data_IF_792730313207
#
_entry.id   IF_792730313207
#
_cell.length_a   1.000
_cell.length_b   1.000
_cell.length_c   1.000
_cell.angle_alpha   90.00
_cell.angle_beta   90.00
_cell.angle_gamma   90.00
#
_symmetry.space_group_name_H-M   'P 1'
#
loop_
_entity.id
_entity.type
_entity.pdbx_description
1 polymer ?
#
# COMPACT_ATOMS: atom_id res chain seq x y z
N UNK A 1 25.42 -6.53 -17.82
CA UNK A 1 26.94 -7.48 -18.25
C UNK A 1 28.51 -7.45 -16.96
N UNK A 2 28.37 -6.20 -16.26
CA UNK A 2 29.53 -6.02 -15.35
C UNK A 2 29.08 -6.76 -14.31
N UNK A 3 27.12 -6.80 -13.58
CA UNK A 3 27.23 -7.42 -12.60
C UNK A 3 26.85 -9.21 -12.69
N UNK A 4 26.42 -9.47 -13.94
CA UNK A 4 26.81 -10.84 -14.17
C UNK A 4 25.23 -11.58 -13.96
N UNK A 5 25.70 -12.80 -13.43
CA UNK A 5 24.55 -13.70 -13.29
C UNK A 5 24.02 -13.30 -11.29
N UNK A 6 25.09 -12.22 -10.63
CA UNK A 6 24.89 -11.71 -9.48
C UNK A 6 23.55 -10.55 -9.49
N UNK A 7 23.52 -9.86 -10.96
CA UNK A 7 22.87 -8.63 -10.60
C UNK A 7 21.36 -9.55 -11.34
N UNK A 8 20.55 -8.20 -10.42
CA UNK A 8 18.63 -8.82 -10.52
C UNK A 8 17.99 -7.49 -10.46
N UNK A 9 17.28 -7.33 -11.88
CA UNK A 9 16.57 -5.64 -12.37
C UNK A 9 14.99 -5.95 -11.48
N UNK A 10 15.08 -4.87 -10.90
CA UNK A 10 13.60 -5.03 -10.10
C UNK A 10 12.86 -3.96 -10.36
N UNK A 11 11.70 -3.68 -10.69
CA UNK A 11 10.97 -2.10 -11.10
C UNK A 11 9.69 -2.20 -10.06
N UNK A 12 8.78 -0.86 -9.56
CA UNK A 12 7.88 -0.46 -8.98
C UNK A 12 7.07 -0.18 -9.91
N UNK A 13 7.36 0.05 -11.46
CA UNK A 13 6.24 1.17 -12.49
C UNK A 13 5.15 -0.71 -13.00
N UNK A 14 4.05 0.12 -13.03
CA UNK A 14 2.78 -0.33 -12.67
C UNK A 14 3.03 -0.95 -14.43
N UNK A 15 3.58 -0.72 -15.36
CA UNK A 15 3.36 -0.89 -16.68
C UNK A 15 3.86 -2.66 -17.65
N UNK A 16 3.19 -2.82 -18.22
CA UNK A 16 3.24 -4.49 -19.13
C UNK A 16 4.72 -4.22 -19.69
N UNK A 17 4.65 -3.15 -20.44
CA UNK A 17 5.86 -2.86 -21.52
C UNK A 17 7.26 -2.70 -20.44
N UNK A 18 6.97 -2.35 -19.34
CA UNK A 18 8.17 -2.26 -18.17
C UNK A 18 8.31 -3.25 -17.69
N UNK A 19 7.79 -4.26 -17.05
CA UNK A 19 7.36 -5.31 -16.53
C UNK A 19 8.29 -6.45 -17.46
N UNK A 20 7.69 -6.46 -18.75
CA UNK A 20 8.04 -7.45 -19.76
C UNK A 20 10.35 -7.21 -20.12
N UNK A 21 10.22 -6.08 -20.22
CA UNK A 21 11.72 -5.26 -20.77
C UNK A 21 12.43 -5.81 -19.39
N UNK A 22 12.05 -5.81 -17.91
CA UNK A 22 12.77 -6.13 -16.87
C UNK A 22 12.79 -7.73 -16.92
N UNK A 23 11.66 -8.83 -16.97
CA UNK A 23 11.79 -10.14 -16.96
C UNK A 23 12.85 -10.70 -17.96
N UNK A 24 12.94 -9.50 -19.40
CA UNK A 24 13.59 -9.73 -20.64
C UNK A 24 15.18 -9.64 -19.60
N UNK A 25 15.49 -8.50 -19.36
CA UNK A 25 16.68 -8.20 -18.66
C UNK A 25 17.51 -9.18 -17.81
N UNK A 26 16.56 -9.74 -16.69
CA UNK A 26 16.93 -10.61 -15.76
C UNK A 26 17.55 -12.14 -16.73
N UNK A 27 17.19 -12.60 -17.61
CA UNK A 27 16.73 -13.80 -18.18
C UNK A 27 17.87 -13.80 -19.15
N UNK A 28 18.24 -12.72 -19.56
CA UNK A 28 19.35 -12.24 -20.30
C UNK A 28 21.02 -12.11 -19.40
N UNK A 29 20.69 -11.70 -18.35
CA UNK A 29 21.51 -12.03 -17.22
C UNK A 29 22.10 -13.15 -16.75
N UNK A 30 21.28 -14.04 -16.88
CA UNK A 30 20.93 -15.40 -16.39
C UNK A 30 20.52 -15.17 -14.94
N UNK A 31 20.12 -14.58 -14.29
CA UNK A 31 20.33 -14.12 -12.62
C UNK A 31 20.20 -15.41 -12.04
N UNK A 32 20.81 -15.41 -11.01
CA UNK A 32 20.67 -16.16 -9.94
C UNK A 32 19.69 -16.13 -8.84
N UNK A 33 19.19 -14.92 -8.93
CA UNK A 33 17.76 -14.46 -8.34
C UNK A 33 16.56 -14.35 -8.90
N UNK A 34 16.64 -14.76 -10.04
CA UNK A 34 15.31 -15.00 -10.81
C UNK A 34 15.30 -16.31 -11.02
N UNK A 35 13.84 -16.23 -10.76
CA UNK A 35 13.43 -18.16 -10.91
C UNK A 35 11.93 -17.78 -11.49
N UNK A 36 12.01 -17.53 -12.80
CA UNK A 36 11.06 -17.69 -13.70
C UNK A 36 10.24 -19.05 -13.61
N UNK A 37 10.74 -20.21 -13.42
CA UNK A 37 9.52 -21.56 -13.17
C UNK A 37 8.79 -21.50 -12.31
N UNK A 38 8.97 -20.49 -11.19
CA UNK A 38 9.03 -20.94 -9.96
C UNK A 38 8.02 -19.47 -9.30
N UNK A 39 6.98 -18.62 -10.06
CA UNK A 39 6.64 -17.74 -9.92
C UNK A 39 6.14 -18.02 -8.11
N UNK A 40 6.19 -16.36 -7.82
CA UNK A 40 5.12 -15.95 -6.65
C UNK A 40 3.42 -15.86 -7.06
N UNK A 41 2.44 -16.74 -5.84
CA UNK A 41 1.14 -17.14 -6.58
C UNK A 41 0.34 -16.32 -5.59
N UNK A 42 0.83 -15.21 -4.93
CA UNK A 42 0.46 -14.18 -3.62
C UNK A 42 -0.20 -13.18 -3.86
N UNK A 43 -0.24 -12.70 -5.40
CA UNK A 43 -0.91 -11.47 -6.10
C UNK A 43 -1.55 -11.80 -7.44
N UNK A 44 -2.59 -12.33 -7.98
CA UNK A 44 -2.92 -12.64 -9.24
C UNK A 44 -4.49 -11.82 -9.50
N UNK A 45 -3.98 -10.98 -10.08
CA UNK A 45 -5.16 -9.96 -10.30
C UNK A 45 -5.58 -9.88 -12.22
N UNK A 46 -6.68 -9.52 -12.71
CA UNK A 46 -7.03 -9.22 -14.01
C UNK A 46 -7.42 -7.68 -13.81
N UNK A 47 -6.72 -6.74 -14.43
CA UNK A 47 -7.49 -5.42 -14.03
C UNK A 47 -9.35 -5.31 -14.92
N UNK A 48 -8.81 -5.80 -16.21
CA UNK A 48 -9.77 -5.41 -17.28
C UNK A 48 -10.66 -6.41 -16.38
N UNK A 49 -10.62 -7.71 -16.26
CA UNK A 49 -12.47 -8.39 -15.76
C UNK A 49 -12.41 -7.85 -14.15
N UNK A 50 -11.51 -7.16 -13.33
CA UNK A 50 -12.06 -6.54 -12.37
C UNK A 50 -13.02 -5.13 -12.78
N UNK A 51 -12.63 -4.62 -13.74
CA UNK A 51 -13.23 -3.48 -14.24
C UNK A 51 -14.71 -4.09 -14.95
N UNK A 52 -14.59 -4.89 -16.09
CA UNK A 52 -15.52 -5.64 -16.76
C UNK A 52 -17.24 -5.82 -15.81
N UNK A 53 -16.66 -6.27 -14.61
CA UNK A 53 -16.77 -6.77 -13.99
C UNK A 53 -17.90 -5.31 -12.79
N UNK A 54 -17.26 -4.89 -12.38
CA UNK A 54 -17.60 -3.34 -11.81
C UNK A 54 -18.92 -2.69 -12.62
N UNK A 55 -18.48 -2.78 -14.34
CA UNK A 55 -19.32 -2.20 -15.39
C UNK A 55 -20.56 -2.45 -15.47
N UNK A 56 -20.08 -3.94 -15.39
CA UNK A 56 -21.56 -5.61 -15.34
C UNK A 56 -22.52 -5.10 -14.34
N UNK A 57 -21.87 -4.85 -13.20
CA UNK A 57 -22.81 -4.09 -12.01
C UNK A 57 -23.69 -3.27 -11.93
N UNK A 58 -22.68 -1.97 -12.42
CA UNK A 58 -23.49 -0.74 -12.59
C UNK A 58 -24.33 -0.65 -13.50
N UNK A 59 -24.37 -1.77 -15.32
CA UNK A 59 -25.17 -1.29 -16.21
C UNK A 59 -26.15 -2.68 -15.63
N UNK A 60 -26.00 -3.01 -14.77
CA UNK A 60 -27.59 -4.03 -14.46
C UNK A 60 -27.59 -5.45 -15.21
N UNK A 61 -26.10 -5.57 -15.83
CA UNK A 61 -26.37 -7.10 -16.40
C UNK A 61 -25.84 -7.77 -15.64
N UNK A 62 -25.15 -7.91 -14.23
CA UNK A 62 -24.46 -8.28 -13.35
C UNK A 62 -25.86 -8.75 -12.30
N UNK A 63 -26.74 -9.63 -11.87
CA UNK A 63 -27.67 -9.76 -11.15
C UNK A 63 -27.25 -10.35 -9.91
N UNK A 64 -25.96 -10.99 -9.68
CA UNK A 64 -25.71 -11.11 -8.08
C UNK A 64 -24.04 -10.70 -8.32
N UNK A 65 -23.94 -10.68 -6.79
CA UNK A 65 -22.75 -9.99 -6.51
C UNK A 65 -22.44 -11.06 -4.80
N UNK A 66 -21.50 -11.76 -4.88
CA UNK A 66 -20.82 -12.04 -3.62
C UNK A 66 -19.08 -11.67 -3.53
N UNK A 67 -19.49 -11.01 -2.17
CA UNK A 67 -17.75 -10.28 -2.32
C UNK A 67 -17.30 -11.21 -0.88
N UNK A 68 -16.22 -11.10 -0.41
CA UNK A 68 -15.07 -12.10 0.30
C UNK A 68 -13.92 -11.27 0.56
N UNK A 69 -13.92 -10.27 1.91
CA UNK A 69 -12.70 -9.99 2.65
C UNK A 69 -12.52 -8.37 1.73
N UNK A 70 -13.33 -8.28 0.48
CA UNK A 70 -12.92 -6.59 -0.09
C UNK A 70 -14.12 -5.96 -0.09
N UNK A 71 -13.62 -4.66 -0.08
CA UNK A 71 -14.16 -3.58 -0.22
C UNK A 71 -14.09 -2.26 -1.44
N UNK A 72 -15.08 -3.00 -2.55
CA UNK A 72 -14.87 -2.05 -3.96
C UNK A 72 -15.57 -0.98 -3.93
N UNK A 73 -16.28 -0.84 -3.01
CA UNK A 73 -17.29 0.31 -2.87
C UNK A 73 -16.66 1.09 -2.59
N UNK A 74 -15.15 1.49 -1.58
CA UNK A 74 -14.65 2.32 -0.95
C UNK A 74 -13.26 2.06 -1.88
N UNK A 75 -12.15 1.18 -2.37
CA UNK A 75 -11.11 1.15 -3.07
C UNK A 75 -11.29 1.36 -4.35
N UNK A 76 -12.28 2.08 -5.29
CA UNK A 76 -12.40 1.79 -6.52
C UNK A 76 -13.08 3.53 -6.39
N UNK A 77 -12.69 4.47 -8.20
CA UNK A 77 -12.85 5.19 -8.61
C UNK A 77 -14.62 5.50 -9.01
N UNK A 78 -15.16 4.37 -8.67
CA UNK A 78 -16.06 4.20 -9.28
C UNK A 78 -17.00 3.61 -8.21
N UNK A 79 -16.79 3.44 -6.67
CA UNK A 79 -17.44 2.90 -5.60
C UNK A 79 -18.49 3.66 -5.70
N UNK A 80 -18.91 4.69 -5.81
CA UNK A 80 -20.31 5.43 -5.60
C UNK A 80 -21.23 4.97 -6.33
N UNK A 81 -20.89 4.96 -7.33
CA UNK A 81 -22.21 4.13 -8.44
C UNK A 81 -22.44 2.29 -8.67
N UNK A 82 -20.89 2.08 -8.08
CA UNK A 82 -20.96 0.66 -7.65
C UNK A 82 -22.40 0.30 -6.48
N UNK A 83 -21.82 1.09 -5.15
CA UNK A 83 -22.25 1.52 -4.20
C UNK A 83 -24.08 1.51 -4.36
N UNK A 84 -24.25 2.15 -5.29
CA UNK A 84 -25.90 2.26 -5.46
C UNK A 84 -26.57 1.09 -6.39
N UNK A 85 -25.50 0.83 -7.57
CA UNK A 85 -25.90 -0.39 -7.84
C UNK A 85 -25.65 -1.57 -7.66
N UNK A 86 -25.44 -2.17 -6.58
CA UNK A 86 -25.32 -3.52 -5.68
C UNK A 86 -26.44 -2.83 -4.33
N UNK A 87 -26.90 -2.10 -4.28
CA UNK A 87 -28.21 -2.30 -3.30
C UNK A 87 -29.88 -2.52 -4.25
N UNK A 88 -29.48 -2.67 -5.48
CA UNK A 88 -30.23 -3.16 -6.78
C UNK A 88 -30.17 -4.24 -7.45
N UNK A 89 -29.31 -5.10 -6.74
CA UNK A 89 -29.42 -6.25 -7.49
C UNK A 89 -30.47 -7.53 -7.09
N UNK A 90 -30.31 -8.58 -8.00
CA UNK A 90 -31.26 -9.27 -7.40
C UNK A 90 -30.85 -10.27 -6.13
N UNK A 91 -29.70 -9.87 -6.03
CA UNK A 91 -28.75 -10.50 -4.36
C UNK A 91 -27.41 -9.92 -4.99
N UNK A 92 -26.95 -10.15 -3.59
CA UNK A 92 -25.76 -9.20 -2.94
C UNK A 92 -25.75 -10.04 -1.64
N UNK A 93 -24.17 -10.21 -1.34
CA UNK A 93 -23.87 -10.94 -0.31
C UNK A 93 -22.41 -10.47 0.13
N UNK A 94 -22.25 -10.12 1.22
CA UNK A 94 -20.74 -9.26 2.09
C UNK A 94 -20.44 -10.57 2.81
N UNK A 95 -19.22 -11.06 2.19
CA UNK A 95 -18.39 -12.20 3.36
C UNK A 95 -17.26 -11.24 4.21
N UNK A 96 -17.69 -10.56 5.35
CA UNK A 96 -16.70 -9.89 5.98
C UNK A 96 -16.43 -9.72 7.47
N UNK A 97 -15.15 -9.31 8.13
CA UNK A 97 -15.36 -9.30 10.01
C UNK A 97 -15.37 -8.42 10.17
N UNK A 98 -15.83 -7.16 9.45
CA UNK A 98 -15.94 -5.74 9.57
C UNK A 98 -17.35 -5.32 8.67
N UNK A 99 -18.23 -4.20 9.00
CA UNK A 99 -18.73 -3.72 8.57
C UNK A 99 -17.85 -2.28 7.61
N UNK A 100 -18.26 -2.88 6.38
CA UNK A 100 -17.57 -1.91 5.25
C UNK A 100 -18.44 -0.93 4.36
N UNK A 101 -17.99 -0.39 3.74
CA UNK A 101 -19.18 0.83 2.23
C UNK A 101 -19.65 -0.50 1.64
N UNK A 102 -18.83 -1.52 1.06
CA UNK A 102 -19.70 -2.51 0.29
C UNK A 102 -20.39 -3.49 1.05
N UNK A 103 -20.36 -4.16 2.37
CA UNK A 103 -21.37 -4.98 3.50
C UNK A 103 -22.89 -3.63 3.57
N UNK A 104 -22.24 -2.44 3.93
CA UNK A 104 -23.58 -1.47 3.83
C UNK A 104 -24.49 -1.41 2.55
N UNK A 105 -23.79 -1.54 1.74
CA UNK A 105 -25.07 -1.68 0.51
C UNK A 105 -25.11 -2.96 -0.14
N UNK A 106 -24.67 -4.20 0.51
CA UNK A 106 -25.14 -5.38 0.24
C UNK A 106 -26.37 -5.63 0.73
N UNK A 107 -27.25 -7.06 0.52
CA UNK A 107 -28.50 -7.29 1.34
C UNK A 107 -28.15 -8.01 2.16
N UNK A 108 -27.50 -8.32 2.29
CA UNK A 108 -27.12 -10.00 3.23
C UNK A 108 -25.44 -9.54 3.43
N UNK A 109 -25.13 -9.73 5.12
CA UNK A 109 -23.93 -9.79 5.47
C UNK A 109 -23.40 -10.94 6.33
N UNK A 110 -22.79 -11.99 5.97
CA UNK A 110 -22.30 -13.01 6.78
C UNK A 110 -20.80 -12.87 7.55
N UNK A 111 -20.77 -12.75 8.55
CA UNK A 111 -19.54 -12.59 9.29
C UNK A 111 -18.37 -13.58 9.91
N UNK A 112 -17.21 -12.87 8.97
CA UNK A 112 -16.59 -14.51 8.76
C UNK A 112 -15.68 -14.38 9.97
N UNK A 113 -15.31 -15.30 10.28
CA UNK A 113 -14.32 -15.76 11.67
C UNK A 113 -12.91 -15.35 10.78
N UNK A 114 -11.74 -14.76 12.20
CA UNK A 114 -10.38 -14.37 11.85
C UNK A 114 -9.47 -15.29 11.65
N UNK A 115 -8.49 -15.00 10.32
CA UNK A 115 -7.32 -16.17 10.36
C UNK A 115 -6.75 -16.97 10.90
N UNK A 116 -6.63 -16.81 12.66
CA UNK A 116 -6.37 -17.12 13.46
C UNK A 116 -7.46 -18.61 14.12
N UNK A 117 -8.95 -18.12 13.66
CA UNK A 117 -9.68 -19.03 13.71
C UNK A 117 -10.06 -20.17 12.79
N UNK A 118 -9.36 -19.85 11.63
CA UNK A 118 -9.76 -20.69 10.30
C UNK A 118 -8.95 -21.30 9.93
N UNK A 119 -9.26 -22.54 9.35
CA UNK A 119 -8.50 -23.05 8.33
C UNK A 119 -8.05 -22.14 6.95
N UNK A 120 -6.96 -22.75 6.43
CA UNK A 120 -6.57 -22.60 5.04
C UNK A 120 -5.42 -22.98 4.15
N UNK A 121 -5.68 -23.26 3.27
CA UNK A 121 -4.74 -23.39 2.67
C UNK A 121 -4.17 -22.56 0.92
N UNK A 122 -3.13 -22.52 0.86
CA UNK A 122 -2.44 -21.44 0.14
C UNK A 122 -1.29 -22.07 -0.72
N UNK A 123 -1.11 -22.36 -2.40
CA UNK A 123 0.05 -22.23 -3.16
C UNK A 123 0.47 -20.59 -3.13
N UNK A 124 1.55 -20.44 -2.04
CA UNK A 124 2.36 -19.52 -2.04
C UNK A 124 3.51 -18.98 -3.37
N UNK A 125 3.94 -20.55 -3.52
CA UNK A 125 4.89 -20.25 -4.92
C UNK A 125 4.86 -21.35 -5.68
N UNK A 126 4.28 -21.26 -7.12
CA UNK A 126 4.87 -22.79 -8.01
C UNK A 126 5.16 -23.83 -7.23
N UNK A 127 4.43 -24.97 -7.17
CA UNK A 127 4.98 -25.98 -5.98
C UNK A 127 4.74 -26.10 -5.02
N UNK A 128 4.94 -24.47 -4.40
CA UNK A 128 4.95 -24.73 -2.66
C UNK A 128 3.78 -24.25 -1.91
N UNK A 129 3.31 -25.53 -1.03
CA UNK A 129 1.87 -25.45 -0.56
C UNK A 129 1.86 -25.27 1.49
N UNK A 130 1.17 -24.19 1.40
CA UNK A 130 1.02 -24.17 3.04
C UNK A 130 -0.12 -24.14 3.73
N UNK A 131 -0.40 -24.17 5.17
CA UNK A 131 -1.33 -24.62 5.36
C UNK A 131 -1.66 -23.82 6.74
N UNK A 132 -3.02 -23.10 6.87
CA UNK A 132 -2.70 -22.20 8.10
C UNK A 132 -3.81 -23.16 8.36
N UNK A 133 -3.60 -23.19 10.18
CA UNK A 133 -3.97 -23.79 10.90
C UNK A 133 -5.37 -22.86 12.03
N UNK A 134 -6.44 -22.92 12.70
CA UNK A 134 -6.98 -22.21 13.65
C UNK A 134 -5.78 -22.24 14.87
N UNK A 135 -5.58 -21.33 15.16
CA UNK A 135 -5.16 -20.85 16.67
C UNK A 135 -5.98 -20.87 17.91
N UNK A 136 -6.94 -20.64 17.91
CA UNK A 136 -7.94 -20.17 18.52
C UNK A 136 -8.93 -20.84 18.01
N UNK A 137 -10.54 -20.73 18.76
CA UNK A 137 -11.75 -21.07 18.54
C UNK A 137 -12.52 -20.12 18.36
N UNK A 138 -13.47 -19.80 17.18
CA UNK A 138 -14.15 -18.45 16.98
C UNK A 138 -14.86 -17.92 17.89
N UNK A 139 -14.17 -16.92 18.40
CA UNK A 139 -14.73 -16.25 19.40
C UNK A 139 -16.21 -15.59 19.25
N UNK A 140 -16.80 -15.36 17.74
CA UNK A 140 -18.58 -15.32 18.11
C UNK A 140 -18.69 -16.12 16.78
N UNK A 141 -20.13 -16.29 17.05
CA UNK A 141 -21.15 -17.24 15.54
C UNK A 141 -20.50 -16.79 14.09
N UNK A 142 -19.35 -16.81 13.72
CA UNK A 142 -19.48 -16.76 12.23
C UNK A 142 -19.50 -17.90 11.91
N UNK A 143 -19.01 -18.07 10.10
CA UNK A 143 -18.85 -18.95 9.69
C UNK A 143 -17.88 -18.94 8.23
N UNK A 144 -16.99 -20.36 8.31
CA UNK A 144 -15.87 -19.66 6.92
C UNK A 144 -16.85 -19.52 5.58
N UNK A 145 -16.08 -19.05 5.26
CA UNK A 145 -16.56 -18.87 3.62
C UNK A 145 -16.77 -19.97 2.75
N UNK A 146 -15.37 -21.02 2.92
CA UNK A 146 -15.83 -22.15 2.24
C UNK A 146 -16.47 -23.13 2.78
N UNK A 147 -16.72 -23.13 4.33
CA UNK A 147 -17.89 -24.09 4.69
C UNK A 147 -19.64 -24.07 4.21
N UNK A 148 -19.60 -22.17 4.47
CA UNK A 148 -20.62 -21.72 3.27
C UNK A 148 -20.88 -22.41 1.91
N UNK A 149 -20.02 -22.47 1.05
CA UNK A 149 -19.91 -22.88 -0.49
C UNK A 149 -20.09 -24.28 -0.74
N UNK A 150 -19.11 -25.33 0.68
CA UNK A 150 -19.49 -26.47 0.09
C UNK A 150 -20.98 -26.93 0.61
N UNK A 151 -21.96 -26.21 1.88
CA UNK A 151 -23.37 -26.21 2.09
C UNK A 151 -23.49 -26.21 0.81
N UNK A 152 -23.52 -24.88 0.05
CA UNK A 152 -24.51 -24.44 -1.08
C UNK A 152 -24.37 -25.31 -2.07
N UNK A 153 -23.38 -26.30 -2.12
CA UNK A 153 -23.15 -27.11 -3.05
C UNK A 153 -23.49 -28.30 -2.66
N UNK A 154 -23.81 -28.67 -1.72
CA UNK A 154 -24.98 -29.92 -1.05
C UNK A 154 -23.77 -30.88 -0.65
N UNK A 155 -22.53 -30.13 -0.26
CA UNK A 155 -21.75 -31.20 0.50
C UNK A 155 -22.06 -31.08 2.19
N UNK A 156 -21.44 -32.39 2.66
CA UNK A 156 -22.07 -32.15 4.16
C UNK A 156 -20.24 -32.23 4.80
N UNK A 157 -19.62 -32.04 3.89
CA UNK A 157 -17.95 -32.36 4.30
C UNK A 157 -17.58 -30.06 5.06
N UNK A 158 -16.89 -30.48 6.23
CA UNK A 158 -16.13 -29.64 6.64
C UNK A 158 -14.92 -28.65 5.63
N UNK A 159 -14.81 -27.71 5.62
CA UNK A 159 -13.63 -27.25 4.92
C UNK A 159 -12.41 -27.78 5.53
N UNK A 160 -11.74 -28.16 6.36
CA UNK A 160 -11.00 -29.08 6.92
C UNK A 160 -10.84 -30.25 6.13
N UNK A 161 -11.97 -31.19 6.44
CA UNK A 161 -12.02 -32.60 5.29
C UNK A 161 -11.91 -32.46 4.22
N UNK A 162 -12.34 -31.23 3.36
CA UNK A 162 -12.02 -31.23 2.15
C UNK A 162 -10.38 -30.53 1.75
N UNK A 163 -9.73 -29.57 2.46
CA UNK A 163 -8.57 -29.37 2.36
C UNK A 163 -7.72 -30.94 2.54
N UNK A 164 -7.74 -31.77 3.57
CA UNK A 164 -7.62 -33.11 3.89
C UNK A 164 -7.81 -34.02 2.67
N UNK A 165 -8.52 -34.01 1.95
CA UNK A 165 -9.03 -35.03 1.07
C UNK A 165 -8.35 -34.26 -0.88
N UNK A 166 -8.26 -32.68 -0.39
CA UNK A 166 -7.90 -32.44 -1.51
C UNK A 166 -6.35 -32.80 -1.82
N UNK A 167 -5.66 -32.23 -0.66
CA UNK A 167 -4.32 -32.71 -0.36
C UNK A 167 -3.96 -33.98 -0.68
N UNK A 168 -4.38 -35.12 -0.38
CA UNK A 168 -3.86 -36.11 -0.33
C UNK A 168 -4.16 -37.02 -1.93
N UNK A 169 -5.00 -36.62 -2.65
CA UNK A 169 -5.43 -36.65 -3.86
C UNK A 169 -4.67 -36.39 -5.13
N UNK A 170 -4.86 -34.43 -4.63
CA UNK A 170 -3.15 -34.05 -6.22
C UNK A 170 -2.25 -33.56 -5.64
N UNK A 171 -2.40 -33.36 -4.05
CA UNK A 171 -0.50 -32.88 -3.64
C UNK A 171 0.37 -33.74 -3.19
N UNK A 172 0.04 -34.67 -2.33
CA UNK A 172 0.90 -35.10 -1.34
C UNK A 172 2.06 -36.34 -2.01
N UNK A 173 1.30 -36.51 -3.01
CA UNK A 173 2.12 -37.70 -3.67
C UNK A 173 2.54 -38.76 -2.68
N UNK A 174 1.63 -39.67 -1.93
CA UNK A 174 1.47 -40.36 -1.03
C UNK A 174 2.45 -39.90 0.13
N UNK A 175 2.93 -38.63 0.14
CA UNK A 175 3.21 -38.35 1.96
C UNK A 175 2.20 -38.19 2.25
N UNK A 176 2.09 -38.64 4.41
CA UNK A 176 1.49 -38.67 4.89
C UNK A 176 1.02 -37.07 5.26
N UNK A 177 -0.49 -36.95 5.64
CA UNK A 177 -1.12 -36.09 6.04
C UNK A 177 -0.94 -35.34 7.48
N UNK A 178 -0.53 -36.35 8.14
CA UNK A 178 -0.10 -35.63 9.57
C UNK A 178 1.26 -35.12 9.91
N UNK A 179 2.29 -35.58 8.71
CA UNK A 179 3.79 -34.89 8.34
C UNK A 179 3.88 -33.60 8.14
N UNK A 180 2.66 -33.23 7.48
CA UNK A 180 2.47 -32.11 6.73
C UNK A 180 1.77 -31.53 7.04
N UNK A 181 0.77 -31.83 8.23
CA UNK A 181 0.26 -31.08 9.36
C UNK A 181 1.03 -30.48 10.14
N UNK A 182 1.92 -31.23 10.22
CA UNK A 182 2.64 -31.31 11.49
C UNK A 182 3.81 -30.01 11.20
N UNK A 183 4.28 -30.07 9.77
CA UNK A 183 5.51 -29.33 9.02
C UNK A 183 5.19 -27.63 8.91
N UNK A 184 3.65 -27.89 8.17
CA UNK A 184 2.36 -26.65 7.67
C UNK A 184 2.94 -26.51 6.70
N UNK A 185 3.86 -27.22 6.02
CA UNK A 185 4.33 -26.97 4.24
C UNK A 185 4.39 -27.98 3.72
N UNK A 186 4.36 -28.21 2.40
CA UNK A 186 4.21 -29.22 1.30
C UNK A 186 5.51 -28.21 -0.04
N UNK A 187 6.64 -28.94 -0.66
CA UNK A 187 7.04 -28.54 -1.32
C UNK A 187 7.20 -29.78 -2.45
N UNK A 188 6.14 -29.38 -3.57
CA UNK A 188 6.42 -30.85 -4.77
C UNK A 188 7.49 -31.34 -5.60
N UNK A 189 8.12 -29.76 -5.44
CA UNK A 189 9.57 -29.59 -6.42
C UNK A 189 8.92 -29.05 -7.85
N UNK A 190 7.75 -29.39 -7.79
CA UNK A 190 7.01 -28.88 -9.65
C UNK A 190 7.53 -27.47 -9.55
N UNK A 191 7.53 -27.32 -11.04
CA UNK A 191 8.24 -26.13 -12.13
C UNK A 191 7.34 -25.67 -13.21
N UNK A 192 6.93 -24.41 -13.30
CA UNK A 192 5.97 -24.11 -14.31
C UNK A 192 7.60 -24.26 -15.88
N UNK A 193 6.76 -24.43 -16.78
CA UNK A 193 7.18 -23.96 -17.88
C UNK A 193 7.71 -22.75 -18.21
N UNK A 194 9.09 -21.83 -17.90
CA UNK A 194 9.24 -20.96 -18.61
C UNK A 194 9.45 -20.80 -20.02
N UNK A 195 8.59 -19.94 -20.97
CA UNK A 195 8.87 -19.52 -21.90
C UNK A 195 9.99 -18.06 -21.74
N UNK A 196 10.87 -18.08 -22.58
CA UNK A 196 11.73 -16.92 -22.58
C UNK A 196 11.29 -15.90 -23.12
N UNK A 197 10.98 -14.54 -22.69
CA UNK A 197 10.37 -13.98 -23.77
C UNK A 197 11.16 -13.57 -24.84
N UNK A 198 11.04 -13.22 -26.10
CA UNK A 198 11.79 -12.61 -27.61
C UNK A 198 12.08 -11.58 -27.41
N UNK A 199 12.91 -11.43 -26.60
CA UNK A 199 13.57 -9.71 -26.60
C UNK A 199 13.32 -8.94 -27.91
N UNK A 200 13.91 -9.55 -29.29
CA UNK A 200 13.36 -8.74 -30.60
C UNK A 200 12.02 -8.24 -30.38
N UNK A 201 10.79 -8.75 -30.12
CA UNK A 201 9.93 -8.44 -29.69
C UNK A 201 9.23 -7.06 -28.61
N UNK A 202 9.64 -7.01 -28.36
CA UNK A 202 9.66 -6.29 -27.14
C UNK A 202 9.68 -4.44 -27.47
N UNK A 203 8.79 -4.05 -27.91
CA UNK A 203 8.52 -2.87 -28.60
C UNK A 203 8.55 -1.47 -27.07
N UNK A 204 9.24 -1.32 -26.69
CA UNK A 204 9.99 -0.04 -25.48
C UNK A 204 9.68 0.99 -25.92
N UNK A 205 8.94 1.72 -26.96
CA UNK A 205 9.25 3.22 -27.72
C UNK A 205 7.96 3.71 -26.82
N UNK A 206 6.47 2.81 -26.33
CA UNK A 206 5.58 3.66 -25.21
C UNK A 206 5.87 4.08 -24.00
N UNK A 207 7.43 3.42 -23.41
CA UNK A 207 8.09 4.18 -22.24
C UNK A 207 8.96 4.74 -22.48
N UNK A 208 9.36 5.65 -23.96
CA UNK A 208 10.05 7.18 -24.08
C UNK A 208 8.82 8.05 -24.67
N UNK A 209 7.68 7.52 -24.81
CA UNK A 209 6.61 8.27 -25.43
C UNK A 209 5.89 9.08 -24.30
N UNK A 210 5.40 8.63 -23.05
CA UNK A 210 5.17 9.01 -21.84
C UNK A 210 5.55 10.16 -21.64
N UNK A 211 4.13 11.35 -22.15
CA UNK A 211 4.20 12.64 -21.90
C UNK A 211 4.63 13.08 -20.60
N UNK A 212 5.90 13.44 -19.81
CA UNK A 212 5.66 14.16 -18.82
C UNK A 212 4.35 15.24 -18.24
N UNK A 213 3.55 14.87 -17.31
CA UNK A 213 2.91 15.98 -17.31
C UNK A 213 3.40 17.00 -16.31
N UNK A 214 2.67 17.95 -16.56
CA UNK A 214 3.14 19.02 -15.79
C UNK A 214 2.89 19.24 -14.04
N UNK A 215 2.33 18.22 -13.77
CA UNK A 215 2.24 17.97 -12.06
C UNK A 215 1.76 16.38 -12.16
N UNK A 216 2.36 15.67 -12.04
CA UNK A 216 2.21 14.35 -11.80
C UNK A 216 1.50 13.62 -9.94
N UNK A 217 0.47 13.32 -9.94
CA UNK A 217 -0.22 12.51 -8.43
C UNK A 217 0.46 11.23 -8.63
N UNK A 218 1.08 11.45 -7.33
CA UNK A 218 1.66 9.57 -6.20
C UNK A 218 0.85 9.33 -5.97
N UNK A 219 -0.19 8.40 -6.06
CA UNK A 219 -0.81 7.50 -5.15
C UNK A 219 -0.09 6.39 -4.41
N UNK A 220 -0.10 6.45 -3.10
CA UNK A 220 0.77 5.38 -2.29
C UNK A 220 -0.43 5.12 -0.77
N UNK A 221 0.52 3.95 0.19
CA UNK A 221 0.11 3.36 1.08
C UNK A 221 0.62 4.03 1.96
N UNK A 222 0.30 4.67 3.24
CA UNK A 222 1.53 4.55 4.32
C UNK A 222 1.93 3.38 4.91
N UNK A 223 2.45 3.45 6.05
CA UNK A 223 2.98 2.02 6.68
C UNK A 223 2.42 2.27 8.04
N UNK A 224 1.37 2.64 8.47
CA UNK A 224 0.55 2.64 9.17
C UNK A 224 -0.70 1.82 8.95
N UNK A 225 -1.53 3.15 8.04
CA UNK A 225 -2.80 2.98 7.65
C UNK A 225 -3.06 2.24 6.17
N UNK A 226 -2.33 1.57 6.10
CA UNK A 226 -2.13 0.89 4.10
C UNK A 226 -3.38 1.81 3.49
N UNK A 227 -4.00 0.74 3.27
CA UNK A 227 -5.34 0.75 2.10
C UNK A 227 -6.78 0.69 3.22
N UNK A 228 -6.22 1.28 4.18
CA UNK A 228 -7.34 1.67 5.00
C UNK A 228 -8.17 0.79 5.59
N UNK A 229 -8.15 -1.20 5.35
CA UNK A 229 -8.52 -1.95 5.94
C UNK A 229 -8.88 -2.20 7.73
N UNK A 230 -7.44 -1.78 8.28
CA UNK A 230 -7.52 -1.22 9.69
C UNK A 230 -8.01 -0.12 10.26
N UNK A 231 -8.71 0.70 9.43
CA UNK A 231 -8.85 2.06 9.98
C UNK A 231 -9.32 2.65 11.42
N UNK A 232 -10.67 0.97 11.66
CA UNK A 232 -11.12 1.57 12.84
C UNK A 232 -10.22 1.02 14.07
N UNK A 233 -8.88 1.14 13.96
CA UNK A 233 -7.85 0.51 15.23
C UNK A 233 -7.85 1.85 15.41
N UNK A 234 -7.45 2.75 16.28
CA UNK A 234 -7.10 4.03 16.91
C UNK A 234 -5.72 3.89 16.86
N UNK A 235 -4.84 3.33 17.40
CA UNK A 235 -3.42 3.21 17.29
C UNK A 235 -2.70 3.32 16.02
N UNK A 236 -3.56 2.79 14.97
CA UNK A 236 -2.86 3.14 13.64
C UNK A 236 -3.40 4.30 13.36
N UNK A 237 -4.47 4.80 13.53
CA UNK A 237 -4.90 6.08 12.89
C UNK A 237 -3.77 7.34 14.06
N UNK A 238 -3.39 7.01 15.27
CA UNK A 238 -2.38 8.00 16.13
C UNK A 238 -0.84 7.68 15.32
N UNK A 239 -0.55 6.61 14.81
CA UNK A 239 1.04 6.57 14.87
C UNK A 239 1.37 7.03 13.49
N UNK A 240 2.01 8.48 13.89
CA UNK A 240 2.78 9.16 13.04
C UNK A 240 3.56 8.67 11.79
N UNK A 241 2.81 9.69 10.73
CA UNK A 241 3.80 9.25 9.36
C UNK A 241 5.34 9.24 9.52
N UNK A 242 6.38 8.52 9.55
CA UNK A 242 7.23 8.43 9.75
C UNK A 242 8.43 10.01 9.08
N UNK A 243 7.71 10.42 7.91
CA UNK A 243 8.27 11.56 7.25
C UNK A 243 7.80 13.06 8.10
N UNK A 244 6.20 13.36 7.42
CA UNK A 244 5.76 14.25 7.84
C UNK A 244 5.08 14.19 9.71
N UNK A 245 5.59 13.37 10.38
CA UNK A 245 4.99 13.05 11.56
C UNK A 245 3.23 13.50 11.63
N UNK A 246 2.72 13.73 10.47
CA UNK A 246 1.10 14.04 11.11
C UNK A 246 0.57 12.29 11.61
N UNK A 247 -0.55 12.85 12.65
CA UNK A 247 -1.20 11.50 12.58
C UNK A 247 -2.52 11.83 12.05
N UNK A 248 -3.62 11.09 12.47
CA UNK A 248 -4.90 11.14 11.93
C UNK A 248 -5.67 11.73 10.83
N UNK A 249 -4.53 11.67 9.98
CA UNK A 249 -5.19 12.60 8.96
C UNK A 249 -4.15 11.92 7.60
N UNK A 250 -4.70 12.10 5.98
CA UNK A 250 -4.24 11.57 4.58
C UNK A 250 -4.44 13.46 4.19
N UNK A 251 -3.10 13.90 3.40
CA UNK A 251 -2.66 15.14 2.64
C UNK A 251 -1.77 14.85 1.59
N UNK A 252 -2.26 15.96 0.94
CA UNK A 252 -1.19 16.31 -0.27
C UNK A 252 -0.53 16.58 0.06
N UNK A 253 1.28 15.98 -0.41
CA UNK A 253 2.81 16.39 -0.29
C UNK A 253 3.22 16.91 -1.41
N UNK A 254 3.57 18.29 -1.60
CA UNK A 254 4.17 19.27 -2.02
C UNK A 254 5.59 19.72 -2.01
N UNK A 255 6.07 19.86 -3.06
CA UNK A 255 7.74 20.41 -3.67
C UNK A 255 7.62 21.25 -2.37
N UNK A 256 7.97 22.67 -1.80
CA UNK A 256 8.59 24.21 -1.44
C UNK A 256 8.35 24.92 -2.38
N UNK A 257 8.82 24.56 -3.95
CA UNK A 257 9.09 25.39 -5.01
C UNK A 257 7.56 25.63 -5.88
N UNK A 258 6.84 24.29 -5.89
CA UNK A 258 5.44 23.85 -6.44
C UNK A 258 4.58 24.60 -5.92
N UNK A 259 4.94 24.54 -4.15
CA UNK A 259 3.64 25.02 -2.96
C UNK A 259 3.93 26.64 -3.18
N UNK A 260 5.04 26.98 -3.59
CA UNK A 260 5.28 28.66 -3.34
C UNK A 260 4.70 28.88 -5.02
N UNK A 261 4.82 28.16 -6.01
CA UNK A 261 4.10 28.49 -7.57
C UNK A 261 2.25 28.55 -7.12
N UNK A 262 1.73 27.55 -6.50
CA UNK A 262 0.48 27.24 -6.41
C UNK A 262 0.19 28.13 -5.23
N UNK A 263 0.56 28.98 -4.61
CA UNK A 263 0.08 29.68 -3.65
C UNK A 263 0.06 29.07 -1.92
N UNK A 264 0.15 27.87 -2.06
CA UNK A 264 0.30 27.01 -0.73
C UNK A 264 1.31 27.01 0.11
N UNK A 265 0.16 26.79 1.04
CA UNK A 265 1.47 27.45 2.72
C UNK A 265 1.29 26.48 3.67
N UNK A 266 2.45 26.15 4.82
CA UNK A 266 2.47 25.53 5.82
C UNK A 266 2.47 26.70 6.98
N UNK A 267 1.95 27.17 8.03
CA UNK A 267 2.45 27.98 9.00
C UNK A 267 2.37 27.39 10.55
N UNK A 268 3.64 27.70 11.09
CA UNK A 268 3.47 27.17 12.43
C UNK A 268 2.54 28.13 13.29
N UNK A 269 1.61 27.69 13.85
CA UNK A 269 1.07 28.61 15.02
C UNK A 269 2.32 28.92 16.11
N UNK A 270 1.45 29.80 17.25
CA UNK A 270 2.16 30.55 18.35
C UNK A 270 2.28 29.04 19.30
N UNK A 271 1.08 28.14 19.63
CA UNK A 271 1.46 26.84 20.53
C UNK A 271 1.85 26.05 19.45
N UNK A 272 2.85 26.31 18.67
CA UNK A 272 3.47 25.30 18.08
C UNK A 272 2.73 24.09 17.00
N UNK A 273 1.81 24.59 16.54
CA UNK A 273 0.74 23.48 15.86
C UNK A 273 1.06 23.28 14.44
N UNK A 274 0.99 22.67 13.22
CA UNK A 274 1.08 23.26 11.96
C UNK A 274 -0.17 23.27 11.37
N UNK A 275 -0.35 24.43 10.48
CA UNK A 275 -1.17 24.30 9.57
C UNK A 275 -0.87 24.54 8.42
N UNK A 276 -1.83 23.78 7.32
CA UNK A 276 -1.60 24.19 6.11
C UNK A 276 -2.77 24.72 5.34
N UNK A 277 -2.25 25.06 3.79
CA UNK A 277 -3.44 25.53 3.15
C UNK A 277 -4.16 24.18 2.86
N UNK A 278 -5.67 24.14 2.43
CA UNK A 278 -6.04 23.42 1.56
C UNK A 278 -6.07 23.84 -0.19
N UNK A 279 -5.76 22.45 -1.09
CA UNK A 279 -6.04 22.58 -2.24
C UNK A 279 -7.14 22.02 -2.40
N UNK A 280 -7.26 22.32 -4.05
CA UNK A 280 -8.68 21.79 -5.09
C UNK A 280 -7.63 20.55 -5.72
N UNK A 281 -7.78 19.79 -5.57
CA UNK A 281 -6.80 18.30 -6.93
C UNK A 281 -7.90 18.13 -7.64
N UNK A 282 -7.53 17.89 -8.85
CA UNK A 282 -8.23 17.28 -10.10
C UNK A 282 -7.71 16.15 -10.78
N UNK A 283 -7.96 15.30 -10.97
CA UNK A 283 -7.25 14.07 -12.07
C UNK A 283 -8.94 13.24 -12.50
N UNK A 284 -8.82 13.14 -13.86
CA UNK A 284 -9.32 12.35 -14.69
C UNK A 284 -11.11 12.88 -14.78
N UNK A 285 -11.07 14.12 -13.99
CA UNK A 285 -12.45 14.70 -14.45
C UNK A 285 -13.09 14.99 -12.68
N UNK A 286 -12.34 14.42 -12.03
CA UNK A 286 -13.02 13.88 -10.60
C UNK A 286 -11.77 15.15 -9.83
N UNK A 287 -12.37 15.47 -8.81
CA UNK A 287 -12.54 16.76 -7.69
C UNK A 287 -12.15 15.98 -6.07
N UNK A 288 -11.10 16.21 -5.53
CA UNK A 288 -11.38 16.37 -4.45
C UNK A 288 -10.68 17.56 -3.55
N UNK A 289 -11.00 18.15 -2.17
CA UNK A 289 -10.31 19.12 -1.46
C UNK A 289 -9.49 18.10 -0.78
N UNK A 290 -8.23 18.53 -0.48
CA UNK A 290 -7.33 18.21 0.37
C UNK A 290 -6.63 18.77 0.95
N UNK A 291 -5.83 19.06 2.29
CA UNK A 291 -4.98 19.28 3.27
C UNK A 291 -3.53 19.17 2.52
N UNK A 292 -2.64 20.31 2.46
CA UNK A 292 -1.33 20.08 2.20
C UNK A 292 -0.11 20.32 2.87
N UNK A 293 0.97 19.80 3.16
CA UNK A 293 1.95 19.73 3.60
C UNK A 293 3.31 19.84 2.55
N UNK A 294 3.95 20.82 2.53
CA UNK A 294 5.20 21.20 1.90
C UNK A 294 6.23 20.18 2.56
N UNK A 295 6.53 19.49 1.90
CA UNK A 295 7.24 18.12 1.79
C UNK A 295 8.85 18.15 1.39
N UNK A 296 9.98 18.83 2.31
CA UNK A 296 11.41 19.09 2.28
C UNK A 296 11.87 17.88 1.13
N UNK A 297 12.97 18.52 0.12
CA UNK A 297 12.83 16.94 -0.79
C UNK A 297 11.99 16.43 -1.25
N UNK A 298 11.09 16.55 -1.79
CA UNK A 298 9.82 16.27 -2.34
C UNK A 298 10.39 16.86 -3.92
N UNK A 299 10.68 15.97 -4.88
CA UNK A 299 10.58 16.53 -6.10
C UNK A 299 9.71 17.06 -6.96
N UNK A 300 10.38 18.57 -7.40
CA UNK A 300 9.31 19.28 -8.14
C UNK A 300 9.02 18.61 -9.46
N UNK A 301 7.59 19.38 -9.56
CA UNK A 301 6.52 18.52 -10.53
C UNK A 301 5.55 17.01 -10.41
N UNK A 302 6.14 16.95 -8.62
CA UNK A 302 5.38 15.62 -8.09
C UNK A 302 4.39 15.33 -6.63
N UNK A 303 3.41 15.47 -6.71
CA UNK A 303 2.86 15.67 -5.36
C UNK A 303 2.52 13.87 -5.20
N UNK A 304 1.96 13.73 -4.10
CA UNK A 304 1.34 12.33 -3.41
C UNK A 304 0.36 12.56 -2.47
N UNK A 305 -0.47 11.61 -2.48
CA UNK A 305 -1.78 11.42 -1.76
C UNK A 305 -1.89 10.33 -1.03
N UNK A 306 -1.69 10.11 0.07
CA UNK A 306 -1.81 8.27 0.22
C UNK A 306 -3.65 8.10 0.52
N UNK A 307 -3.58 6.35 0.58
CA UNK A 307 -4.73 5.94 0.67
C UNK A 307 -5.12 5.69 2.21
N UNK A 308 -6.36 4.58 2.91
CA UNK A 308 -6.55 4.49 3.65
C UNK A 308 -7.45 5.37 4.86
N UNK A 309 -7.86 6.56 4.27
CA UNK A 309 -8.40 7.41 4.60
C UNK A 309 -10.06 8.29 4.13
N UNK A 310 -10.38 8.89 4.92
CA UNK A 310 -11.99 9.25 4.73
C UNK A 310 -13.20 7.98 4.30
N UNK A 311 -13.03 6.74 4.92
CA UNK A 311 -13.75 5.73 5.60
C UNK A 311 -14.93 6.58 6.77
N UNK A 312 -15.78 6.07 6.55
CA UNK A 312 -17.13 6.75 7.30
C UNK A 312 -18.29 5.42 8.09
N UNK A 313 -18.14 4.32 6.99
CA UNK A 313 -19.16 2.79 7.56
C UNK A 313 -17.64 2.29 8.33
N UNK A 314 -18.78 1.48 9.80
CA UNK A 314 -17.83 0.83 10.18
C UNK A 314 -16.92 1.66 10.95
N UNK A 315 -16.81 2.82 11.56
CA UNK A 315 -15.95 3.80 12.36
C UNK A 315 -16.61 4.77 13.54
N UNK A 316 -16.12 4.70 14.39
CA UNK A 316 -16.67 5.50 15.21
C UNK A 316 -16.74 7.28 14.68
N UNK A 317 -17.16 8.46 14.93
CA UNK A 317 -16.79 9.62 14.16
C UNK A 317 -15.77 10.27 14.65
N UNK A 318 -15.33 10.05 15.82
CA UNK A 318 -14.23 10.84 16.27
C UNK A 318 -12.91 10.40 15.26
N UNK A 319 -13.28 8.82 14.71
CA UNK A 319 -12.03 8.11 13.84
C UNK A 319 -12.75 8.43 12.25
N UNK A 320 -13.21 9.12 11.91
CA UNK A 320 -13.63 9.20 10.18
C UNK A 320 -12.98 10.55 9.43
N UNK A 321 -11.73 10.43 9.82
CA UNK A 321 -10.71 11.60 9.06
C UNK A 321 -10.33 11.40 7.54
N UNK A 322 -9.83 12.67 6.91
CA UNK A 322 -9.29 12.78 6.05
C UNK A 322 -10.03 12.94 5.00
N UNK A 323 -9.64 12.00 3.78
CA UNK A 323 -10.52 12.12 2.29
C UNK A 323 -10.07 10.38 1.81
N UNK A 324 -11.13 10.17 1.09
CA UNK A 324 -10.58 8.69 -0.03
C UNK A 324 -10.16 8.97 -1.17
N UNK A 325 -8.89 8.54 -0.75
CA UNK A 325 -7.73 9.28 -2.25
C UNK A 325 -8.35 8.00 -3.43
N UNK A 326 -8.79 6.79 -3.18
CA UNK A 326 -9.40 5.98 -4.13
C UNK A 326 -10.37 6.62 -5.12
N UNK A 327 -11.19 7.46 -4.94
CA UNK A 327 -11.85 8.36 -5.96
C UNK A 327 -11.09 8.90 -7.10
N UNK A 328 -9.51 9.08 -7.05
CA UNK A 328 -9.05 9.29 -7.90
C UNK A 328 -8.09 8.12 -8.54
N UNK A 329 -8.16 6.92 -7.72
CA UNK A 329 -7.98 5.34 -8.74
C UNK A 329 -8.35 5.13 -9.73
N UNK A 330 -8.21 6.14 -11.11
CA UNK A 330 -8.43 5.57 -12.27
C UNK A 330 -7.71 3.91 -12.60
N UNK A 331 -8.50 3.00 -12.72
CA UNK A 331 -7.75 2.05 -13.52
C UNK A 331 -6.68 1.94 -13.00
N UNK A 332 -6.89 1.58 -11.84
CA UNK A 332 -5.60 0.77 -10.82
C UNK A 332 -4.35 1.72 -11.10
N UNK A 333 -4.56 2.95 -11.81
CA UNK A 333 -2.79 3.66 -12.27
C UNK A 333 -2.76 4.43 -10.91
N UNK A 334 -1.68 4.00 -10.22
CA UNK A 334 -0.76 5.05 -9.27
C UNK A 334 0.06 6.48 -9.54
N UNK A 335 0.49 6.45 -10.58
CA UNK A 335 0.57 7.85 -11.25
C UNK A 335 0.08 8.38 -12.25
N UNK A 336 -0.94 9.88 -12.01
CA UNK A 336 -1.55 10.38 -12.97
C UNK A 336 -0.97 12.14 -13.08
N UNK A 337 -1.71 12.18 -14.30
CA UNK A 337 -1.71 13.78 -14.15
C UNK A 337 -2.47 13.98 -13.12
N UNK A 338 -2.35 15.42 -12.56
CA UNK A 338 -3.20 16.35 -11.96
C UNK A 338 -3.26 17.62 -11.87
N UNK A 339 -4.30 18.31 -11.80
CA UNK A 339 -3.84 20.14 -11.31
C UNK A 339 -4.86 19.93 -10.02
N UNK A 340 -3.50 21.26 -9.62
CA UNK A 340 -3.84 22.21 -8.00
C UNK A 340 -4.46 23.10 -8.44
N UNK A 341 -5.61 23.67 -7.47
CA UNK A 341 -5.47 25.07 -6.60
C UNK A 341 -5.93 25.47 -5.58
N UNK A 342 -4.85 26.43 -5.10
CA UNK A 342 -5.19 26.77 -4.01
C UNK A 342 -6.68 27.14 -3.52
N UNK A 343 -7.20 26.42 -1.83
CA UNK A 343 -8.46 27.54 -1.94
C UNK A 343 -7.97 28.20 -0.19
N UNK A 344 -8.78 29.24 0.36
CA UNK A 344 -8.63 30.19 1.20
C UNK A 344 -8.68 29.50 2.58
N UNK A 345 -8.82 28.47 3.01
CA UNK A 345 -9.35 27.21 3.92
C UNK A 345 -7.65 27.08 4.50
N UNK A 346 -7.87 26.89 5.85
CA UNK A 346 -6.78 26.28 6.26
C UNK A 346 -7.05 24.85 7.33
N UNK A 347 -6.43 23.93 7.48
CA UNK A 347 -6.26 22.82 8.21
C UNK A 347 -5.27 22.72 9.07
N UNK A 348 -5.87 22.77 10.19
CA UNK A 348 -5.00 22.52 11.29
C UNK A 348 -4.49 20.78 11.45
N UNK A 349 -2.81 20.18 11.55
CA UNK A 349 -2.79 19.35 11.26
C UNK A 349 -1.90 18.37 12.69
N UNK A 350 -2.78 17.21 13.23
CA UNK A 350 -2.45 16.91 14.25
C UNK A 350 -0.73 16.17 14.25
N UNK A 351 0.24 16.97 14.18
CA UNK A 351 1.65 16.51 14.00
C UNK A 351 2.04 16.76 15.18
N UNK A 352 3.28 15.33 15.57
CA UNK A 352 4.07 15.31 16.36
C UNK A 352 5.56 15.83 16.60
N UNK A 353 6.41 16.59 17.39
CA UNK A 353 7.59 16.73 17.36
C UNK A 353 8.30 17.68 16.39
N UNK A 354 7.68 18.34 15.43
CA UNK A 354 7.72 19.64 14.73
C UNK A 354 9.23 20.51 15.22
N UNK A 355 9.84 19.56 14.55
CA UNK A 355 11.42 20.42 14.73
C UNK A 355 12.02 20.35 13.52
N UNK A 356 11.36 21.72 12.94
CA UNK A 356 11.66 22.08 11.81
C UNK A 356 12.87 22.98 11.59
N UNK A 357 13.41 23.58 12.04
CA UNK A 357 14.59 24.71 12.57
C UNK A 357 15.60 24.18 13.62
N UNK A 358 16.28 24.41 14.01
CA UNK A 358 17.83 24.60 14.42
C UNK A 358 17.67 25.48 15.42
N UNK A 359 16.64 26.03 15.57
CA UNK A 359 16.62 27.04 16.99
C UNK A 359 17.88 27.67 17.25
N UNK A 360 18.86 28.07 16.19
CA UNK A 360 19.73 28.20 16.01
C UNK A 360 21.03 27.41 16.80
N UNK A 361 20.92 26.70 16.60
CA UNK A 361 21.82 25.33 16.99
C UNK A 361 22.55 24.83 15.73
N UNK A 362 23.44 25.64 14.90
CA UNK A 362 23.37 25.30 13.72
C UNK A 362 24.45 24.07 13.81
N UNK A 363 25.51 23.98 15.15
CA UNK A 363 26.53 22.63 15.13
C UNK A 363 25.98 21.61 15.70
N UNK A 364 24.55 21.15 15.59
CA UNK A 364 23.99 20.04 15.46
C UNK A 364 23.89 18.86 14.48
N UNK A 365 23.63 19.80 13.24
CA UNK A 365 23.96 19.00 11.62
C UNK A 365 24.93 19.51 11.18
N UNK A 366 26.28 18.11 11.34
CA UNK A 366 27.28 18.82 10.35
C UNK A 366 27.07 18.81 8.50
N UNK A 367 27.38 19.64 7.86
CA UNK A 367 26.84 20.00 6.44
C UNK A 367 28.74 20.16 5.95
N UNK A 368 28.90 19.05 4.71
CA UNK A 368 29.80 19.44 4.33
C UNK A 368 29.63 19.17 2.99
N UNK A 369 30.35 19.86 1.69
CA UNK A 369 30.60 19.31 0.34
C UNK A 369 31.31 18.02 0.05
N UNK A 370 30.71 17.10 -1.04
CA UNK A 370 31.68 16.39 -1.17
C UNK A 370 33.03 16.36 -1.44
N UNK A 371 33.57 17.44 -2.34
CA UNK A 371 35.17 17.21 -2.12
C UNK A 371 35.70 17.73 -1.37
N UNK A 372 34.85 18.46 -0.33
CA UNK A 372 35.95 18.92 1.52
C UNK A 372 36.03 17.21 2.20
N UNK A 373 34.67 16.67 1.80
CA UNK A 373 34.75 15.43 2.79
C UNK A 373 36.01 14.34 2.25
N UNK A 374 35.94 14.47 0.79
CA UNK A 374 36.96 13.45 0.12
C UNK A 374 38.32 13.99 0.00
N UNK A 375 38.91 15.13 0.71
CA UNK A 375 40.38 15.97 0.70
C UNK A 375 40.71 16.39 2.05
N UNK A 376 39.71 16.73 3.09
CA UNK A 376 39.93 17.19 3.83
C UNK A 376 39.59 16.45 5.20
N UNK A 377 40.39 16.77 6.62
CA UNK A 377 41.03 15.69 7.56
C UNK A 377 39.23 15.84 8.05
N UNK A 378 38.86 15.10 8.93
CA UNK A 378 37.42 15.01 9.75
C UNK A 378 37.44 16.56 10.87
N UNK A 379 38.16 16.56 10.88
CA UNK A 379 38.13 17.91 11.61
C UNK A 379 37.58 19.41 11.08
N UNK A 380 37.83 19.30 9.66
CA UNK A 380 36.94 20.17 8.67
C UNK A 380 35.90 20.38 8.98
N UNK A 381 35.15 19.12 8.85
CA UNK A 381 33.33 19.16 8.64
C UNK A 381 32.72 18.18 9.48
N UNK A 382 33.57 17.71 10.70
CA UNK A 382 33.14 17.52 11.95
C UNK A 382 34.10 17.21 13.32
N UNK A 383 34.35 18.37 13.34
CA UNK A 383 34.49 19.65 14.57
C UNK A 383 34.21 18.81 15.90
N UNK A 384 35.37 18.35 16.78
CA UNK A 384 34.95 18.49 17.91
C UNK A 384 34.03 19.23 18.81
N UNK A 385 32.97 19.05 19.66
CA UNK A 385 32.08 19.77 20.40
C UNK A 385 33.08 20.28 21.42
N UNK A 386 33.29 21.51 21.48
CA UNK A 386 33.90 22.42 22.94
C UNK A 386 32.29 22.25 23.76
N UNK A 387 33.49 22.46 25.04
CA UNK A 387 32.53 21.89 26.51
C UNK A 387 33.71 23.48 27.60
N UNK A 388 32.31 24.08 27.78
CA UNK A 388 32.64 25.06 29.15
C UNK A 388 32.23 24.09 30.63
N UNK A 389 33.81 24.06 31.57
CA UNK A 389 33.61 23.81 32.86
C UNK A 389 34.35 24.65 33.38
N UNK A 390 33.63 25.29 34.36
CA UNK A 390 34.04 26.12 35.51
C UNK A 390 34.33 27.46 34.77
N UNK A 391 34.26 27.83 33.57
CA UNK A 391 34.45 28.86 32.87
C UNK A 391 35.68 28.64 31.94
N UNK A 392 36.19 27.27 31.60
CA UNK A 392 36.96 27.23 30.71
C UNK A 392 36.66 26.12 29.94
N UNK A 393 37.02 26.47 28.52
CA UNK A 393 37.03 25.89 27.39
C UNK A 393 37.52 24.56 26.55
N UNK A 394 36.95 23.25 26.58
CA UNK A 394 37.77 22.43 26.72
C UNK A 394 37.12 21.41 25.35
N UNK A 395 37.81 20.64 24.61
CA UNK A 395 37.50 19.71 23.69
C UNK A 395 36.98 18.11 24.64
N UNK A 396 35.70 17.68 24.16
CA UNK A 396 35.53 16.72 24.59
C UNK A 396 36.21 15.60 24.25
N UNK A 397 36.85 14.91 24.62
CA UNK A 397 37.96 14.13 24.61
C UNK A 397 37.89 12.63 25.31
N UNK A 398 37.35 12.42 26.17
CA UNK A 398 37.01 11.27 26.84
C UNK A 398 35.69 11.33 27.81
N UNK A 399 35.11 10.40 27.85
CA UNK A 399 33.60 10.04 28.38
C UNK A 399 33.77 10.36 29.91
N UNK A 400 34.88 10.74 30.43
CA UNK A 400 35.46 11.33 31.98
C UNK A 400 34.50 12.49 32.01
N UNK A 401 34.27 13.39 30.90
CA UNK A 401 34.04 14.76 30.99
C UNK A 401 32.68 14.73 30.76
N UNK A 402 31.18 14.29 30.95
CA UNK A 402 30.12 14.41 30.90
C UNK A 402 29.96 14.99 32.32
#
# INVERSE_FOLDING_TARGET
>A
KIAGTKGLVVTGIDDEVAQETVLAINTLLNSEAFQPKQPKLTRQGNIDKVNSAIDGIISGKIKGLITLGVNPVFTTSKGKDLGEAIKNLEFSLAFTSKMNETAANSQFVAATPHYLESWGDYEMKSGHFALAQPTIRPLFDTRQFQDVLLRLSGEKLKYYDAIKANWNSTILNGLSWNKVLHDGYFSSGTSLNFTTPDFNNINVSPLHEASSPEMSLILYTKTGMGDGQEANNPWLQEFPDPITRVSWDNYLTISLADANSAGLKNTNTANGALNGSYAKITANGRSLKVPVIVQPGQAKGTVGLSFGYGKRIGLKEEMQTGINAFELYENFKRVQSVQISALEEEHEFACVQLHNTLMGRGDIVKETSLEIFNTKDKKYWNPVPQVSKDHIEFEVTSPEVD
#
